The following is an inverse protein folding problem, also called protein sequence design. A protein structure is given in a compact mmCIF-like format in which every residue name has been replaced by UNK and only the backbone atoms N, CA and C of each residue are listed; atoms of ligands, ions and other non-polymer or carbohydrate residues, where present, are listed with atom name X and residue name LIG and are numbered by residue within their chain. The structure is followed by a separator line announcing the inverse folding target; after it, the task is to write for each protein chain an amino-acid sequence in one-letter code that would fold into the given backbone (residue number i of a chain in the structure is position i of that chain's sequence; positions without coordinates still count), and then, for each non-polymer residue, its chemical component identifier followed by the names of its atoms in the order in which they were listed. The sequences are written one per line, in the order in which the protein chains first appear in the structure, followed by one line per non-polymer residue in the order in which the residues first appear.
data_IF_186254347817
#
_entry.id   IF_186254347817
#
_cell.length_a   1.000
_cell.length_b   1.000
_cell.length_c   1.000
_cell.angle_alpha   90.00
_cell.angle_beta   90.00
_cell.angle_gamma   90.00
#
_symmetry.space_group_name_H-M   'P 1'
#
loop_
_entity.id
_entity.type
_entity.pdbx_description
1 polymer ?
#
# COMPACT_ATOMS: atom_id res chain seq x y z
N UNK A 1 15.18 -1.84 7.16
CA UNK A 1 15.15 -1.00 5.89
C UNK A 1 14.13 -1.06 4.56
N UNK A 2 13.99 -0.02 4.12
CA UNK A 2 13.06 -0.53 3.40
C UNK A 2 12.77 0.30 1.54
N UNK A 3 12.52 0.00 0.43
CA UNK A 3 12.83 0.90 -0.61
C UNK A 3 11.64 0.97 -1.34
N UNK A 4 11.75 1.92 -2.14
CA UNK A 4 10.15 2.00 -3.30
C UNK A 4 11.35 2.13 -4.28
N UNK A 5 10.56 1.28 -5.41
CA UNK A 5 11.18 1.65 -6.59
C UNK A 5 10.05 1.67 -7.87
N UNK A 6 10.10 3.32 -8.58
CA UNK A 6 9.12 3.60 -9.65
C UNK A 6 8.90 3.06 -10.83
N UNK A 7 8.36 2.77 -11.26
CA UNK A 7 8.32 2.18 -12.88
C UNK A 7 6.71 2.79 -13.47
N UNK A 8 7.11 2.98 -14.70
CA UNK A 8 5.64 3.15 -15.55
C UNK A 8 5.39 2.29 -16.50
N UNK A 9 4.10 1.42 -16.30
CA UNK A 9 3.43 0.44 -17.66
C UNK A 9 2.55 1.15 -18.30
N UNK A 10 1.44 0.47 -18.59
CA UNK A 10 0.41 0.82 -19.53
C UNK A 10 -1.00 0.78 -18.74
N UNK A 11 -0.85 0.59 -17.86
CA UNK A 11 -1.69 0.43 -16.71
C UNK A 11 -1.41 1.53 -15.64
N UNK A 12 -0.38 2.21 -15.39
CA UNK A 12 0.10 3.42 -15.15
C UNK A 12 1.13 3.30 -13.87
N UNK A 13 1.08 4.51 -13.00
CA UNK A 13 2.62 4.44 -12.23
C UNK A 13 2.71 2.89 -11.29
N UNK A 14 3.49 2.34 -11.39
CA UNK A 14 4.08 0.97 -10.24
C UNK A 14 4.95 1.72 -9.67
N UNK A 15 4.86 1.26 -8.09
CA UNK A 15 5.28 1.51 -6.92
C UNK A 15 5.72 0.44 -6.35
N UNK A 16 6.72 -0.02 -6.48
CA UNK A 16 7.53 -1.63 -5.59
C UNK A 16 7.85 -1.11 -4.13
N UNK A 17 7.02 -1.51 -3.44
CA UNK A 17 7.56 -1.44 -1.95
C UNK A 17 8.43 -3.01 -1.86
N UNK A 18 9.67 -2.79 -1.10
CA UNK A 18 10.28 -3.66 -0.61
C UNK A 18 10.60 -3.91 0.70
N UNK A 19 11.59 -4.46 1.20
CA UNK A 19 11.93 -4.54 2.90
C UNK A 19 10.83 -4.70 3.62
N UNK A 20 11.34 -3.75 4.80
CA UNK A 20 10.56 -3.71 6.02
C UNK A 20 9.50 -2.39 6.19
N UNK A 21 8.20 -2.16 6.59
CA UNK A 21 7.91 -0.98 6.50
C UNK A 21 7.33 -1.13 7.39
N UNK A 22 7.43 0.22 8.19
CA UNK A 22 6.59 0.18 9.62
C UNK A 22 6.56 1.82 9.85
N UNK A 23 5.76 2.19 11.06
CA UNK A 23 5.25 2.96 11.19
C UNK A 23 5.65 4.46 11.02
N UNK A 24 7.35 4.39 11.17
CA UNK A 24 8.48 5.20 11.53
C UNK A 24 8.27 5.66 9.96
N UNK A 25 8.01 4.72 8.90
CA UNK A 25 8.33 5.04 7.46
C UNK A 25 7.47 5.60 6.52
N UNK A 26 5.84 5.95 7.35
CA UNK A 26 5.19 6.27 6.51
C UNK A 26 5.03 7.17 6.53
N UNK A 27 5.84 8.67 6.76
CA UNK A 27 5.35 9.56 6.61
C UNK A 27 6.51 10.16 5.24
N UNK A 28 7.49 9.25 4.94
CA UNK A 28 8.13 8.79 4.02
C UNK A 28 7.75 8.71 2.63
N UNK A 29 6.74 7.65 2.47
CA UNK A 29 5.40 6.66 2.24
C UNK A 29 4.60 7.68 1.86
N UNK A 30 3.95 8.00 3.06
CA UNK A 30 3.01 9.00 2.22
C UNK A 30 3.27 10.13 1.07
N UNK A 31 4.48 10.99 1.40
CA UNK A 31 5.21 11.96 0.27
C UNK A 31 5.39 11.45 -0.79
N UNK A 32 5.64 10.24 -1.14
CA UNK A 32 6.12 9.21 -2.25
C UNK A 32 4.89 9.31 -3.12
N UNK A 33 3.78 8.70 -2.42
CA UNK A 33 2.37 8.51 -2.96
C UNK A 33 2.28 9.99 -3.22
N UNK A 34 1.45 10.86 -2.48
CA UNK A 34 1.37 12.26 -2.71
C UNK A 34 1.91 12.73 -3.69
N UNK A 35 3.18 12.48 -3.88
CA UNK A 35 3.78 13.05 -5.75
C UNK A 35 3.48 12.12 -6.78
N UNK A 36 2.89 11.08 -6.66
CA UNK A 36 2.89 10.07 -8.01
C UNK A 36 1.34 9.67 -8.05
N UNK A 37 0.27 10.25 -7.07
CA UNK A 37 -0.82 9.78 -7.34
C UNK A 37 -1.81 10.90 -7.88
N UNK A 38 -1.25 12.20 -8.08
CA UNK A 38 -1.92 12.82 -8.59
C UNK A 38 -1.93 12.76 -10.41
N UNK A 39 -2.88 12.52 -11.01
CA UNK A 39 -3.28 12.92 -12.36
C UNK A 39 -2.78 10.99 -12.61
N UNK A 40 -2.84 9.87 -12.36
CA UNK A 40 -2.40 8.64 -12.31
C UNK A 40 -2.92 7.42 -11.52
N UNK A 41 -2.72 6.56 -12.34
CA UNK A 41 -3.24 5.13 -11.69
C UNK A 41 -2.23 4.87 -11.14
N UNK A 42 -2.30 4.50 -9.83
CA UNK A 42 -1.17 4.09 -9.09
C UNK A 42 -1.25 2.30 -8.49
N UNK A 43 0.08 1.71 -9.02
CA UNK A 43 0.16 0.23 -9.11
C UNK A 43 0.74 0.10 -7.88
N UNK A 44 0.36 -0.37 -6.22
CA UNK A 44 1.55 -0.87 -5.76
C UNK A 44 1.99 -2.09 -5.86
N UNK A 45 3.09 -2.71 -6.10
CA UNK A 45 3.76 -3.79 -6.04
C UNK A 45 4.31 -4.37 -4.73
N UNK A 46 3.76 -5.59 -4.16
CA UNK A 46 3.95 -5.80 -2.69
C UNK A 46 4.81 -7.23 -2.78
N UNK A 47 5.11 -7.65 -3.83
CA UNK A 47 6.19 -9.13 -4.03
C UNK A 47 6.87 -9.18 -3.06
N UNK A 48 7.60 -7.94 -3.03
CA UNK A 48 9.31 -7.91 -2.13
C UNK A 48 9.07 -7.73 -1.14
N UNK A 49 7.88 -7.22 -0.42
CA UNK A 49 7.62 -6.87 1.19
C UNK A 49 7.30 -7.82 1.95
N UNK A 50 8.49 -7.40 2.93
CA UNK A 50 8.43 -8.65 3.89
C UNK A 50 8.14 -8.45 5.46
N UNK A 51 8.09 -7.08 5.56
CA UNK A 51 7.16 -7.11 6.76
C UNK A 51 6.63 -5.83 7.10
N UNK A 52 5.61 -5.98 7.67
CA UNK A 52 4.55 -4.17 7.81
C UNK A 52 4.38 -4.94 9.18
N UNK A 53 3.83 -3.67 9.69
CA UNK A 53 3.12 -3.24 11.10
C UNK A 53 1.65 -2.84 10.82
N UNK A 54 0.74 -2.70 11.62
CA UNK A 54 -0.57 -2.52 11.88
C UNK A 54 -0.70 -1.14 10.75
N UNK A 55 -0.33 -0.21 11.08
CA UNK A 55 0.17 0.96 10.60
C UNK A 55 0.03 1.02 9.13
N UNK A 56 1.06 0.15 9.03
CA UNK A 56 1.06 -0.10 7.45
C UNK A 56 0.30 -0.87 7.11
N UNK A 57 -0.46 -1.29 7.08
CA UNK A 57 -1.71 -2.59 6.74
C UNK A 57 -2.69 -1.60 6.51
N UNK A 58 -3.26 -0.63 7.65
CA UNK A 58 -4.32 0.23 7.49
C UNK A 58 -4.02 1.43 6.24
N UNK A 59 -2.59 1.86 6.63
CA UNK A 59 -2.08 2.54 5.45
C UNK A 59 -2.24 2.58 3.58
N UNK A 60 -1.89 1.04 3.57
CA UNK A 60 -2.50 -0.12 2.16
C UNK A 60 -4.03 0.06 1.94
N UNK A 61 -4.80 -0.11 3.04
CA UNK A 61 -6.09 -0.11 3.35
C UNK A 61 -6.60 1.00 2.17
N UNK A 62 -6.29 2.17 3.22
CA UNK A 62 -6.52 3.28 2.56
C UNK A 62 -6.36 3.50 0.93
N UNK A 63 -5.59 3.40 0.92
CA UNK A 63 -4.73 3.27 -0.33
C UNK A 63 -5.73 2.96 -1.97
N UNK A 64 -6.13 1.57 -1.24
CA UNK A 64 -6.53 0.38 -1.83
C UNK A 64 -8.47 1.23 -2.09
N UNK A 65 -8.64 1.36 -0.86
CA UNK A 65 -9.91 2.16 -0.95
C UNK A 65 -10.19 3.72 -1.82
N UNK A 66 -8.83 4.35 -2.06
CA UNK A 66 -9.00 5.22 -2.70
C UNK A 66 -8.71 4.94 -4.11
N UNK A 67 -8.76 4.03 -4.58
CA UNK A 67 -8.59 3.55 -5.69
C UNK A 67 -7.18 2.81 -6.54
N UNK A 68 -6.24 2.98 -5.53
CA UNK A 68 -4.79 2.19 -6.06
C UNK A 68 -5.28 0.50 -6.04
N UNK A 69 -4.43 0.26 -7.08
CA UNK A 69 -4.68 -1.00 -7.34
C UNK A 69 -3.27 -1.76 -6.56
N UNK A 70 -3.17 -3.42 -6.53
CA UNK A 70 -2.21 -4.10 -5.28
C UNK A 70 -2.02 -4.83 -6.42
N UNK A 71 -0.52 -5.26 -6.67
CA UNK A 71 -0.64 -6.30 -7.61
C UNK A 71 0.33 -7.03 -6.90
N UNK A 72 0.58 -8.81 -6.75
CA UNK A 72 0.97 -9.22 -6.47
C UNK A 72 1.32 -9.42 -4.49
N UNK A 73 0.03 -9.03 -4.21
CA UNK A 73 0.53 -8.61 -2.61
C UNK A 73 0.56 -10.08 -1.88
N UNK A 74 1.14 -9.99 -1.01
CA UNK A 74 1.37 -11.54 -0.24
C UNK A 74 0.26 -11.67 0.67
N UNK A 75 -0.53 -13.18 0.49
CA UNK A 75 -1.70 -13.70 1.09
C UNK A 75 -1.57 -13.41 2.29
N UNK A 76 -0.77 -13.02 3.15
CA UNK A 76 -0.62 -12.67 4.83
C UNK A 76 -1.25 -11.05 4.93
N UNK A 77 -0.51 -10.36 4.04
CA UNK A 77 -1.18 -9.01 3.55
C UNK A 77 -2.36 -9.11 3.35
N UNK A 78 -2.86 -9.16 2.41
CA UNK A 78 -4.04 -9.25 1.65
C UNK A 78 -5.22 -10.01 2.42
N UNK A 79 -5.07 -10.32 3.89
CA UNK A 79 -5.81 -11.04 4.49
C UNK A 79 -6.14 -9.97 5.52
N UNK A 80 -5.14 -9.34 6.03
CA UNK A 80 -4.61 -8.36 6.65
C UNK A 80 -5.61 -7.17 6.88
N UNK A 81 -5.45 -6.85 5.11
CA UNK A 81 -6.02 -5.87 4.91
C UNK A 81 -7.48 -5.99 4.61
N UNK A 82 -7.90 -7.27 4.41
CA UNK A 82 -9.74 -7.72 4.07
C UNK A 82 -10.08 -7.07 5.88
N UNK A 83 -9.28 -7.90 6.71
CA UNK A 83 -9.59 -7.68 7.77
C UNK A 83 -9.95 -6.10 8.23
N UNK A 84 -9.51 -5.34 8.20
CA UNK A 84 -9.08 -4.16 8.51
C UNK A 84 -10.64 -3.17 7.75
N UNK A 85 -10.16 -4.01 6.54
CA UNK A 85 -11.31 -3.29 5.75
C UNK A 85 -12.57 -3.82 6.71
N UNK A 86 -12.75 -5.06 6.93
CA UNK A 86 -13.99 -5.31 7.48
C UNK A 86 -14.65 -4.58 8.63
N UNK A 87 -13.12 -4.80 9.66
CA UNK A 87 -13.63 -3.77 10.64
C UNK A 87 -13.98 -2.63 10.76
N UNK A 88 -13.33 -1.63 9.31
CA UNK A 88 -14.01 -0.41 9.16
C UNK A 88 -15.73 -0.28 9.13
N UNK A 89 -16.01 -1.54 7.86
CA UNK A 89 -17.32 -1.67 7.81
C UNK A 89 -18.03 -2.21 8.94
N UNK A 90 -17.71 -2.89 9.58
CA UNK A 90 -18.81 -3.11 10.54
C UNK A 90 -18.96 -2.37 11.85
N UNK A 91 -18.40 -1.38 11.89
CA UNK A 91 -18.23 -0.53 12.77
C UNK A 91 -19.65 -0.28 13.23
N UNK A 92 -20.16 0.25 13.97
CA UNK A 92 -21.82 1.02 14.51
C UNK A 92 -21.53 1.99 14.38
N UNK A 93 -22.42 2.67 14.24
CA UNK A 93 -22.18 3.88 14.23
C UNK A 93 -22.91 4.90 15.34
#
# INVERSE_FOLDING_TARGET
MWKVRRTEDEDGVVLRLSGRLQRENLNELRRVFASEAAGHNLILDLKELRLVDDAVVAFLADCEASGASMRSCPAYIREWISAEQEATESLPE
#
